data_IF_181820034112
#
_entry.id   IF_181820034112
#
_cell.length_a   1.000
_cell.length_b   1.000
_cell.length_c   1.000
_cell.angle_alpha   90.00
_cell.angle_beta   90.00
_cell.angle_gamma   90.00
#
_symmetry.space_group_name_H-M   'P 1'
#
loop_
_entity.id
_entity.type
_entity.pdbx_description
1 polymer ?
#
# COMPACT_ATOMS: atom_id res chain seq x y z
N UNK A 1 16.75 -2.19 3.83
CA UNK A 1 17.50 -3.58 3.60
C UNK A 1 16.05 -3.95 4.25
N UNK A 2 15.51 -5.94 3.89
CA UNK A 2 15.02 -6.39 4.19
C UNK A 2 15.58 -6.77 5.61
N UNK A 3 15.03 -7.26 6.61
CA UNK A 3 15.65 -7.80 7.80
C UNK A 3 15.83 -9.67 7.60
N UNK A 4 16.79 -9.99 7.37
CA UNK A 4 17.66 -11.14 7.03
C UNK A 4 16.92 -12.08 8.22
N UNK A 5 16.51 -13.02 6.69
CA UNK A 5 15.54 -14.15 7.29
C UNK A 5 14.24 -14.15 7.26
N UNK A 6 13.77 -12.72 6.64
CA UNK A 6 12.32 -12.71 6.41
C UNK A 6 11.90 -12.74 5.02
N UNK A 7 10.80 -13.96 4.88
CA UNK A 7 10.48 -13.63 3.44
C UNK A 7 9.63 -12.52 3.41
N UNK A 8 9.41 -12.24 2.01
CA UNK A 8 9.01 -10.81 1.19
C UNK A 8 7.68 -12.12 1.14
N UNK A 9 6.39 -10.15 1.76
CA UNK A 9 4.73 -10.83 1.84
C UNK A 9 4.39 -9.61 1.53
N UNK A 10 2.74 -9.25 1.11
CA UNK A 10 2.26 -8.88 0.40
C UNK A 10 2.29 -7.63 1.53
N UNK A 11 2.68 -6.41 0.98
CA UNK A 11 1.97 -5.12 2.39
C UNK A 11 1.00 -4.94 2.62
N UNK A 12 0.56 -5.00 3.64
CA UNK A 12 -0.83 -5.15 4.37
C UNK A 12 -1.78 -4.34 4.18
N UNK A 13 -1.07 -2.82 3.77
CA UNK A 13 -2.18 -1.99 2.71
C UNK A 13 -2.42 -2.21 1.62
N UNK A 14 -1.34 -2.84 1.03
CA UNK A 14 -2.05 -3.07 -0.37
C UNK A 14 -3.26 -4.24 -0.45
N UNK A 15 -2.80 -5.38 0.67
CA UNK A 15 -3.91 -6.20 0.88
C UNK A 15 -5.57 -5.82 1.40
N UNK A 16 -5.23 -4.83 1.90
CA UNK A 16 -6.55 -4.03 2.22
C UNK A 16 -7.07 -2.94 0.90
N UNK A 17 -6.14 -2.84 -0.17
CA UNK A 17 -6.83 -2.38 -1.32
C UNK A 17 -7.45 -3.62 -2.49
N UNK A 18 -6.43 -4.51 -2.02
CA UNK A 18 -6.91 -5.63 -3.34
C UNK A 18 -8.51 -6.17 -2.69
N UNK A 19 -8.92 -6.08 -1.40
CA UNK A 19 -10.07 -6.59 -0.37
C UNK A 19 -10.52 -5.38 -1.25
N UNK A 20 -10.61 -4.06 -1.16
CA UNK A 20 -11.70 -3.34 -1.80
C UNK A 20 -11.97 -3.27 -2.96
N UNK A 21 -10.80 -3.92 -3.87
CA UNK A 21 -11.22 -3.80 -5.21
C UNK A 21 -12.17 -5.29 -5.66
N UNK A 22 -12.23 -6.24 -4.26
CA UNK A 22 -13.06 -7.59 -4.45
C UNK A 22 -14.38 -7.64 -3.98
N UNK A 23 -14.72 -6.47 -3.19
CA UNK A 23 -15.62 -5.70 -2.56
C UNK A 23 -16.52 -5.39 -4.17
N UNK A 24 -16.09 -4.28 -4.05
CA UNK A 24 -16.38 -3.92 -5.79
C UNK A 24 -16.79 -4.72 -6.55
N UNK A 25 -15.98 -5.65 -6.99
CA UNK A 25 -16.17 -6.51 -7.91
C UNK A 25 -17.56 -7.30 -7.59
N UNK A 26 -17.40 -7.98 -6.45
CA UNK A 26 -18.31 -8.87 -5.88
C UNK A 26 -19.98 -7.92 -6.45
N UNK A 27 -19.85 -6.55 -5.83
CA UNK A 27 -20.98 -5.94 -6.27
C UNK A 27 -21.41 -5.39 -7.54
N UNK A 28 -20.46 -4.93 -8.45
CA UNK A 28 -20.29 -4.32 -9.78
C UNK A 28 -20.00 -5.12 -10.89
N UNK A 29 -19.30 -6.55 -10.76
CA UNK A 29 -18.79 -7.61 -11.53
C UNK A 29 -17.43 -6.19 -11.66
N UNK A 30 -16.39 -6.33 -12.89
CA UNK A 30 -15.59 -6.14 -13.51
C UNK A 30 -14.24 -6.57 -13.40
N UNK A 31 -13.16 -6.24 -13.80
CA UNK A 31 -12.10 -6.95 -13.86
C UNK A 31 -10.50 -6.22 -13.08
N UNK A 32 -9.89 -7.45 -12.28
CA UNK A 32 -8.56 -6.75 -11.12
C UNK A 32 -7.79 -7.11 -11.73
N UNK A 33 -6.82 -6.26 -12.38
CA UNK A 33 -5.13 -6.25 -12.30
C UNK A 33 -4.64 -6.02 -11.33
N UNK A 34 -3.60 -6.98 -10.86
CA UNK A 34 -2.14 -6.57 -10.10
C UNK A 34 -1.18 -6.04 -10.60
N UNK A 35 -0.50 -4.99 -10.18
CA UNK A 35 0.77 -4.89 -10.95
C UNK A 35 1.63 -4.47 -9.82
N UNK A 36 2.92 -5.42 -9.95
CA UNK A 36 4.07 -5.34 -8.71
C UNK A 36 5.04 -4.85 -9.36
N UNK A 37 6.19 -4.22 -8.53
CA UNK A 37 7.96 -4.42 -8.89
C UNK A 37 8.54 -4.93 -8.28
N UNK A 38 8.77 -6.28 -9.16
CA UNK A 38 10.46 -6.89 -8.11
C UNK A 38 11.08 -7.27 -9.39
N UNK A 39 12.17 -6.71 -8.68
CA UNK A 39 13.67 -6.93 -9.58
C UNK A 39 14.16 -8.68 -10.26
N UNK A 40 13.70 -9.67 -8.87
CA UNK A 40 14.35 -10.79 -9.12
C UNK A 40 13.04 -11.36 -10.13
N UNK A 41 11.58 -10.61 -10.15
CA UNK A 41 11.14 -11.26 -10.96
C UNK A 41 9.91 -12.34 -10.25
N UNK A 42 10.31 -12.44 -8.99
CA UNK A 42 9.00 -13.14 -8.38
C UNK A 42 7.69 -12.76 -8.24
N UNK A 43 6.51 -13.99 -8.72
CA UNK A 43 5.46 -13.99 -9.17
C UNK A 43 4.53 -14.24 -7.37
N UNK A 44 5.47 -14.79 -6.48
CA UNK A 44 4.98 -14.80 -5.32
C UNK A 44 3.95 -13.89 -4.79
N UNK A 45 3.77 -12.43 -4.58
CA UNK A 45 3.15 -11.79 -4.36
C UNK A 45 2.04 -11.68 -5.32
N UNK A 46 2.11 -11.50 -6.52
CA UNK A 46 1.16 -11.29 -6.71
C UNK A 46 0.16 -12.70 -7.41
N UNK A 47 0.81 -14.03 -7.23
CA UNK A 47 0.01 -15.01 -6.66
C UNK A 47 -0.53 -15.07 -5.69
N UNK A 48 -0.45 -14.42 -4.02
CA UNK A 48 -1.12 -14.32 -3.48
C UNK A 48 -2.57 -13.35 -3.42
N UNK A 49 -2.67 -12.41 -4.43
CA UNK A 49 -3.70 -11.53 -4.60
C UNK A 49 -4.57 -12.32 -5.90
N UNK A 50 -3.48 -12.81 -6.49
CA UNK A 50 -4.88 -14.00 -7.63
C UNK A 50 -5.53 -14.82 -6.27
N UNK A 51 -4.89 -15.69 -5.78
CA UNK A 51 -5.44 -16.32 -4.89
C UNK A 51 -6.56 -15.93 -3.86
N UNK A 52 -6.46 -14.59 -3.53
CA UNK A 52 -7.66 -13.72 -3.14
C UNK A 52 -8.91 -13.55 -3.95
N UNK A 53 -8.53 -13.85 -5.06
CA UNK A 53 -9.85 -13.63 -6.30
C UNK A 53 -9.54 -12.65 -7.49
N UNK A 54 -8.60 -12.09 -7.48
CA UNK A 54 -7.68 -10.90 -8.45
C UNK A 54 -7.66 -11.67 -10.20
N UNK A 55 -7.91 -10.98 -11.04
CA UNK A 55 -8.07 -11.41 -12.27
C UNK A 55 -7.03 -11.51 -13.21
N UNK A 56 -6.00 -10.39 -13.07
CA UNK A 56 -4.83 -10.90 -13.59
C UNK A 56 -3.58 -10.31 -12.94
N UNK A 57 -2.63 -10.23 -13.27
CA UNK A 57 -1.05 -10.13 -12.36
C UNK A 57 0.42 -10.12 -13.23
N UNK A 58 0.36 -9.12 -12.94
CA UNK A 58 1.78 -8.46 -13.80
C UNK A 58 3.20 -8.05 -12.94
N UNK A 59 4.54 -8.74 -13.13
CA UNK A 59 5.13 -8.21 -12.06
C UNK A 59 6.34 -7.44 -13.53
N UNK A 60 6.83 -5.99 -13.16
CA UNK A 60 7.57 -5.35 -13.37
C UNK A 60 9.04 -5.35 -12.90
N UNK A 61 9.55 -6.02 -13.76
CA UNK A 61 11.27 -6.72 -13.28
C UNK A 61 12.25 -6.42 -14.59
N UNK A 62 13.27 -4.80 -13.93
CA UNK A 62 14.43 -4.95 -15.00
C UNK A 62 15.40 -4.45 -13.85
N UNK A 63 16.31 -4.92 -14.43
CA UNK A 63 17.88 -3.93 -13.88
C UNK A 63 17.86 -2.58 -13.76
N UNK A 64 17.30 -1.82 -14.85
CA UNK A 64 16.73 -0.43 -15.23
C UNK A 64 16.04 0.10 -13.94
N UNK A 65 15.33 -0.99 -13.34
CA UNK A 65 14.83 -0.35 -11.61
C UNK A 65 15.29 -0.13 -10.58
N UNK A 66 16.57 -0.90 -10.45
CA UNK A 66 17.23 -0.63 -9.32
C UNK A 66 17.45 0.54 -8.79
N UNK A 67 17.14 0.68 -7.46
CA UNK A 67 18.00 2.08 -6.86
C UNK A 67 16.94 3.09 -7.00
N UNK A 68 15.40 2.61 -7.42
CA UNK A 68 14.28 3.72 -7.39
C UNK A 68 13.95 4.29 -6.54
N UNK A 69 13.75 5.50 -5.90
CA UNK A 69 12.94 6.07 -5.00
C UNK A 69 11.79 6.30 -5.50
N UNK A 70 10.53 6.88 -4.82
CA UNK A 70 8.93 6.76 -4.57
C UNK A 70 8.85 7.19 -5.77
N UNK A 71 9.36 8.36 -6.57
CA UNK A 71 9.56 9.33 -8.11
C UNK A 71 9.35 8.21 -9.08
N UNK A 72 10.70 7.75 -9.33
CA UNK A 72 10.66 6.05 -9.97
C UNK A 72 9.88 5.22 -10.10
N UNK A 73 9.60 4.59 -8.72
CA UNK A 73 8.33 3.80 -8.48
C UNK A 73 7.26 4.17 -9.33
N UNK A 74 6.68 5.31 -9.08
CA UNK A 74 5.41 6.06 -9.57
C UNK A 74 5.38 6.12 -10.84
N UNK A 75 6.50 6.47 -11.74
CA UNK A 75 6.90 6.34 -13.26
C UNK A 75 6.34 5.42 -13.48
N UNK A 76 7.42 4.35 -12.99
CA UNK A 76 7.10 2.61 -14.11
C UNK A 76 5.57 2.32 -13.64
N UNK A 77 5.33 2.47 -12.21
CA UNK A 77 4.05 2.38 -12.36
C UNK A 77 2.80 2.75 -13.15
N UNK A 78 2.94 3.88 -13.15
CA UNK A 78 1.98 4.72 -14.23
C UNK A 78 2.20 4.11 -15.60
N UNK A 79 3.37 3.70 -15.98
CA UNK A 79 3.57 3.43 -17.59
C UNK A 79 3.49 1.94 -17.55
N UNK A 80 3.23 1.07 -16.23
CA UNK A 80 2.47 0.41 -16.86
C UNK A 80 1.06 0.06 -16.80
N UNK A 81 0.65 0.92 -16.04
CA UNK A 81 -0.67 1.10 -16.09
C UNK A 81 -1.55 1.90 -17.11
N UNK A 82 -0.83 2.97 -17.75
CA UNK A 82 -0.70 3.23 -19.32
C UNK A 82 -1.30 2.21 -20.17
N UNK A 83 0.36 1.04 -20.33
CA UNK A 83 0.41 -0.47 -21.21
C UNK A 83 -1.15 -1.33 -20.60
N UNK A 84 -1.46 -1.25 -19.30
CA UNK A 84 -2.54 -2.41 -19.47
C UNK A 84 -3.72 -1.77 -20.07
N UNK A 85 -4.16 -0.16 -19.96
CA UNK A 85 -4.99 0.74 -20.72
C UNK A 85 -6.16 0.23 -19.46
N UNK A 86 -7.66 0.90 -19.99
CA UNK A 86 -8.76 0.39 -19.80
C UNK A 86 -8.93 0.33 -18.68
N UNK A 87 -9.11 1.08 -17.55
CA UNK A 87 -9.24 1.44 -15.85
C UNK A 87 -10.18 2.16 -15.88
N UNK A 88 -11.03 1.97 -14.59
CA UNK A 88 -12.10 3.21 -14.01
C UNK A 88 -11.23 3.58 -12.86
N UNK A 89 -10.63 2.77 -12.04
CA UNK A 89 -9.85 3.18 -10.96
C UNK A 89 -8.60 2.64 -10.42
N UNK A 90 -7.72 2.91 -10.22
CA UNK A 90 -6.40 2.99 -9.41
C UNK A 90 -6.62 2.92 -7.95
N UNK A 91 -6.34 1.84 -7.26
CA UNK A 91 -6.01 1.49 -5.80
C UNK A 91 -4.66 1.13 -5.59
N UNK A 92 -3.59 1.53 -4.33
CA UNK A 92 -3.13 1.56 -3.63
C UNK A 92 -3.03 1.75 -2.72
N UNK A 93 -2.24 0.75 -1.66
CA UNK A 93 -2.20 0.98 -0.01
C UNK A 93 -1.76 2.24 0.10
N UNK A 94 -2.27 2.71 1.59
CA UNK A 94 -1.89 4.38 1.97
C UNK A 94 0.00 4.58 2.29
N UNK A 95 0.41 3.75 2.52
CA UNK A 95 1.69 3.45 2.39
C UNK A 95 2.44 2.22 2.31
N UNK A 96 3.94 1.90 2.48
CA UNK A 96 4.50 0.63 2.40
C UNK A 96 4.39 0.49 3.61
N UNK A 97 4.54 -0.70 3.94
CA UNK A 97 5.18 -0.87 5.64
C UNK A 97 6.90 -0.71 5.97
N UNK A 98 8.01 -1.05 5.17
CA UNK A 98 8.71 -0.88 4.49
C UNK A 98 10.35 0.73 4.63
N UNK A 99 9.59 1.54 3.72
CA UNK A 99 10.30 2.41 4.32
C UNK A 99 9.09 3.96 4.67
N UNK A 100 7.77 3.37 5.15
CA UNK A 100 6.78 3.94 5.19
C UNK A 100 6.59 5.54 4.34
N UNK A 101 6.46 5.71 3.38
CA UNK A 101 6.86 7.32 2.54
C UNK A 101 5.53 7.87 2.29
N UNK A 102 4.42 6.46 1.89
CA UNK A 102 3.24 7.31 1.37
C UNK A 102 3.20 7.97 0.65
N UNK A 103 4.31 8.25 -0.36
CA UNK A 103 3.89 8.50 -1.79
C UNK A 103 3.87 8.36 -2.82
N UNK A 104 3.99 7.14 -2.99
CA UNK A 104 4.04 6.87 -4.75
C UNK A 104 2.39 6.64 -5.34
N UNK A 105 1.28 6.70 -4.33
CA UNK A 105 -0.23 6.32 -5.09
C UNK A 105 0.01 7.87 -5.33
N UNK A 106 -0.04 8.74 -4.68
CA UNK A 106 -0.12 10.58 -5.17
C UNK A 106 0.97 10.46 -6.01
N UNK A 107 1.96 10.26 -6.49
CA UNK A 107 2.54 10.71 -7.39
C UNK A 107 1.83 9.86 -8.98
N UNK A 108 1.64 8.49 -8.86
CA UNK A 108 0.66 8.33 -9.71
C UNK A 108 -0.41 8.82 -10.46
N UNK A 109 -1.14 9.50 -9.24
CA UNK A 109 -2.00 10.40 -9.80
C UNK A 109 -1.69 11.64 -10.65
N UNK A 110 -0.98 11.90 -9.96
CA UNK A 110 -0.38 13.38 -10.82
C UNK A 110 0.28 12.91 -12.30
N UNK A 111 1.53 11.75 -12.53
CA UNK A 111 1.65 11.52 -13.76
C UNK A 111 0.73 10.94 -14.41
N UNK A 112 -0.34 10.52 -14.15
CA UNK A 112 -1.70 10.38 -14.66
C UNK A 112 -2.69 11.63 -14.73
N UNK A 113 -2.31 12.65 -14.26
CA UNK A 113 -3.42 13.82 -14.23
C UNK A 113 -4.40 13.25 -13.97
N UNK A 114 -4.65 12.11 -12.65
CA UNK A 114 -6.57 11.86 -12.54
C UNK A 114 -6.74 12.02 -10.98
N UNK A 115 -8.00 12.48 -10.55
CA UNK A 115 -8.29 12.73 -9.28
C UNK A 115 -7.56 11.58 -7.97
N UNK A 116 -7.35 12.16 -7.23
CA UNK A 116 -6.73 11.66 -5.97
C UNK A 116 -7.70 11.67 -4.44
N UNK A 117 -7.90 10.91 -4.08
CA UNK A 117 -8.23 10.41 -2.86
C UNK A 117 -7.53 9.67 -1.74
N UNK A 118 -7.11 9.92 -0.94
CA UNK A 118 -6.24 9.30 0.12
C UNK A 118 -6.78 8.96 1.34
N UNK A 119 -6.60 8.11 2.09
CA UNK A 119 -7.00 7.28 3.07
C UNK A 119 -8.34 6.95 3.38
N UNK A 120 -8.95 6.07 1.87
CA UNK A 120 -10.28 5.70 2.25
C UNK A 120 -10.59 4.35 2.97
N UNK A 121 -11.61 4.21 3.60
CA UNK A 121 -12.56 2.99 4.24
C UNK A 121 -12.84 2.17 3.47
N UNK A 122 -13.89 3.03 2.89
CA UNK A 122 -14.82 2.28 1.50
C UNK A 122 -14.49 3.41 0.71
N UNK A 123 -15.10 2.40 -0.44
CA UNK A 123 -15.36 2.78 -2.06
C UNK A 123 -17.24 2.56 -2.42
N UNK A 124 -17.59 3.30 -3.10
CA UNK A 124 -19.12 2.47 -3.12
C UNK A 124 -19.40 3.45 -4.90
N UNK A 125 -20.52 2.92 -5.86
CA UNK A 125 -20.80 3.88 -7.04
C UNK A 125 -22.21 4.16 -6.72
N UNK A 126 -22.10 5.63 -7.06
CA UNK A 126 -23.50 6.06 -6.74
C UNK A 126 -23.66 7.14 -7.86
N UNK A 127 -24.83 7.05 -8.82
CA UNK A 127 -25.03 7.89 -9.66
C UNK A 127 -23.61 8.07 -10.45
N UNK A 128 -23.04 6.82 -11.32
CA UNK A 128 -22.01 6.65 -12.15
C UNK A 128 -20.68 7.87 -11.26
N UNK A 129 -20.38 7.97 -10.45
CA UNK A 129 -19.50 8.69 -9.78
C UNK A 129 -19.23 7.10 -8.37
N UNK A 130 -17.91 7.35 -8.61
CA UNK A 130 -17.07 6.67 -7.38
C UNK A 130 -17.40 7.82 -5.63
N UNK A 131 -18.39 7.46 -4.66
CA UNK A 131 -18.21 7.36 -3.40
C UNK A 131 -17.42 7.27 -2.99
N UNK A 132 -15.78 7.99 -2.08
CA UNK A 132 -15.21 7.83 -1.10
C UNK A 132 -14.94 7.80 0.01
N UNK A 133 -15.34 7.11 1.01
CA UNK A 133 -15.68 7.26 2.35
C UNK A 133 -13.80 7.34 2.93
N UNK A 134 -13.30 8.52 3.38
CA UNK A 134 -12.04 9.48 3.61
C UNK A 134 -11.69 9.34 5.10
N UNK A 135 -11.13 8.27 5.97
CA UNK A 135 -10.46 8.75 7.19
C UNK A 135 -9.82 10.14 7.93
N UNK A 136 -10.17 10.76 8.49
CA UNK A 136 -9.90 11.77 8.78
C UNK A 136 -9.44 11.54 10.36
N UNK A 137 -8.74 12.21 11.54
CA UNK A 137 -8.60 12.26 12.74
C UNK A 137 -9.62 12.04 13.86
N UNK A 138 -10.81 12.70 13.37
CA UNK A 138 -12.10 12.89 14.45
C UNK A 138 -13.23 12.60 13.51
N UNK A 139 -13.19 11.55 12.57
CA UNK A 139 -14.34 11.23 11.70
C UNK A 139 -13.80 11.13 10.54
N UNK A 140 -14.96 11.18 9.26
CA UNK A 140 -14.51 11.01 7.87
C UNK A 140 -15.49 11.72 7.11
N UNK A 141 -14.77 11.45 5.87
CA UNK A 141 -14.66 12.31 4.62
C UNK A 141 -16.00 12.06 3.53
N UNK A 142 -16.83 12.00 2.94
CA UNK A 142 -17.48 11.74 1.92
C UNK A 142 -17.40 12.34 0.40
N UNK A 143 -16.51 11.94 -0.58
CA UNK A 143 -16.13 12.59 -1.84
C UNK A 143 -17.12 12.04 -2.95
N UNK A 144 -17.42 12.73 -3.96
CA UNK A 144 -18.06 11.96 -4.99
C UNK A 144 -16.87 12.53 -6.41
N UNK A 145 -16.51 11.60 -6.68
CA UNK A 145 -15.01 11.36 -7.65
C UNK A 145 -15.29 11.24 -9.13
N UNK A 146 -15.26 11.64 -10.67
CA UNK A 146 -15.12 10.78 -11.81
C UNK A 146 -14.30 10.05 -11.47
N UNK A 147 -14.78 9.08 -12.55
CA UNK A 147 -13.94 7.88 -12.75
C UNK A 147 -13.25 8.40 -14.16
N UNK A 148 -11.85 7.96 -14.98
CA UNK A 148 -10.84 7.37 -13.69
C UNK A 148 -10.34 8.08 -12.61
N UNK A 149 -10.10 7.77 -11.36
CA UNK A 149 -9.56 8.25 -9.89
C UNK A 149 -8.32 6.94 -9.97
N UNK A 150 -7.37 7.87 -8.60
CA UNK A 150 -6.42 6.83 -7.61
C UNK A 150 -7.32 7.43 -6.74
N UNK A 151 -7.44 5.62 -5.65
CA UNK A 151 -7.61 6.01 -4.36
C UNK A 151 -6.59 5.54 -3.48
N UNK A 152 -5.69 5.96 -2.40
CA UNK A 152 -4.99 5.14 -1.86
C UNK A 152 -5.94 4.69 -0.15
N UNK A 153 -6.06 3.76 -0.21
CA UNK A 153 -6.62 2.74 1.03
C UNK A 153 -6.19 2.13 2.27
N UNK A 154 -7.14 3.01 3.25
CA UNK A 154 -6.39 2.95 4.68
C UNK A 154 -6.68 1.52 5.54
N UNK A 155 -6.46 1.30 6.54
CA UNK A 155 -6.37 -0.05 7.82
C UNK A 155 -8.00 -0.30 7.57
N UNK A 156 -8.86 0.67 7.74
CA UNK A 156 -10.23 0.60 8.35
C UNK A 156 -10.97 -0.08 7.26
N UNK A 157 -11.02 -0.37 6.43
CA UNK A 157 -11.64 -0.89 5.40
C UNK A 157 -12.05 -2.41 5.65
N UNK A 158 -11.39 -3.10 6.73
CA UNK A 158 -12.05 -4.55 7.56
C UNK A 158 -10.57 -5.07 7.28
N UNK A 159 -11.27 -6.79 7.19
CA UNK A 159 -9.92 -7.68 7.81
C UNK A 159 -10.27 -8.05 6.03
N UNK A 160 -9.13 -8.41 5.49
CA UNK A 160 -9.14 -8.99 3.89
C UNK A 160 -9.07 -10.43 3.80
N UNK A 161 -10.01 -10.79 2.91
CA UNK A 161 -10.56 -12.38 2.61
C UNK A 161 -8.99 -13.10 3.10
N UNK A 162 -8.96 -14.42 3.31
CA UNK A 162 -8.24 -15.33 2.95
C UNK A 162 -8.18 -16.16 1.96
N UNK A 163 -7.00 -16.42 0.87
CA UNK A 163 -7.34 -16.84 -0.31
C UNK A 163 -7.79 -18.39 0.03
N UNK A 164 -8.63 -18.81 -0.83
CA UNK A 164 -9.58 -20.19 -0.84
C UNK A 164 -8.53 -21.40 -0.79
N UNK A 165 -8.30 -22.37 -0.87
CA UNK A 165 -7.52 -23.78 -1.45
C UNK A 165 -7.39 -23.70 -2.58
N UNK A 166 -9.06 -23.79 -3.17
CA UNK A 166 -8.82 -23.89 -4.42
C UNK A 166 -8.58 -22.48 -5.27
N UNK A 167 -8.19 -21.35 -4.62
CA UNK A 167 -7.89 -19.85 -5.35
C UNK A 167 -6.27 -20.49 -5.36
N UNK A 168 -5.83 -20.83 -4.34
CA UNK A 168 -4.09 -21.07 -3.89
C UNK A 168 -3.83 -21.71 -5.29
N UNK A 169 -4.15 -23.11 -5.46
CA UNK A 169 -4.08 -23.61 -6.51
C UNK A 169 -4.01 -23.58 -7.99
N UNK A 170 -5.15 -22.73 -8.32
CA UNK A 170 -5.40 -21.84 -9.57
C UNK A 170 -4.27 -20.86 -9.77
N UNK A 171 -3.88 -20.17 -8.90
CA UNK A 171 -3.47 -19.20 -8.72
C UNK A 171 -1.85 -19.19 -8.91
N UNK A 172 -1.35 -20.44 -8.28
CA UNK A 172 -0.28 -21.43 -8.60
C UNK A 172 0.35 -21.54 -10.04
N UNK A 173 -1.42 -22.35 -10.55
CA UNK A 173 -1.04 -22.31 -12.17
C UNK A 173 -1.02 -21.25 -13.43
N UNK A 174 -1.60 -20.14 -12.67
CA UNK A 174 -1.30 -19.33 -14.01
C UNK A 174 -0.39 -18.77 -14.07
N UNK A 175 0.09 -17.86 -15.75
CA UNK A 175 1.09 -17.69 -15.89
C UNK A 175 1.03 -15.97 -15.51
N UNK A 176 1.90 -15.31 -15.49
CA UNK A 176 2.31 -13.85 -14.97
C UNK A 176 2.98 -13.34 -15.95
N UNK A 177 2.25 -12.23 -16.37
CA UNK A 177 3.20 -12.06 -17.79
C UNK A 177 4.50 -11.22 -16.46
N UNK A 178 5.46 -10.85 -17.00
CA UNK A 178 6.79 -10.45 -16.97
C UNK A 178 7.03 -9.02 -17.58
N UNK A 179 7.12 -7.45 -17.51
CA UNK A 179 7.53 -6.73 -18.52
C UNK A 179 8.73 -6.30 -17.70
N UNK A 180 9.83 -5.77 -18.70
CA UNK A 180 10.66 -5.01 -18.52
C UNK A 180 10.47 -3.23 -18.78
N UNK A 181 11.40 -2.65 -18.68
CA UNK A 181 11.58 -0.98 -19.16
C UNK A 181 11.25 -0.77 -20.44
N UNK A 182 11.39 -1.77 -21.51
CA UNK A 182 11.08 -1.35 -22.24
C UNK A 182 9.65 -1.75 -23.21
N UNK A 183 9.11 -2.74 -22.34
CA UNK A 183 7.62 -3.42 -22.54
C UNK A 183 7.15 -2.07 -22.31
N UNK A 184 6.83 -1.19 -20.94
CA UNK A 184 6.13 -0.40 -20.77
C UNK A 184 6.56 0.96 -21.28
N UNK A 185 7.68 1.10 -22.45
CA UNK A 185 8.41 2.48 -22.72
C UNK A 185 8.35 3.42 -21.95
N UNK A 186 8.99 2.67 -20.99
CA UNK A 186 9.60 3.90 -19.57
C UNK A 186 10.75 4.29 -20.12
N UNK A 187 10.54 6.01 -19.61
CA UNK A 187 11.82 7.09 -19.67
C UNK A 187 13.01 6.67 -19.03
N UNK A 188 14.04 5.88 -19.76
CA UNK A 188 15.54 5.92 -18.88
C UNK A 188 15.77 7.04 -17.89
N UNK A 189 15.39 8.25 -18.14
CA UNK A 189 16.21 9.27 -17.20
C UNK A 189 15.27 9.40 -15.86
N UNK A 190 14.06 8.61 -16.22
CA UNK A 190 13.38 8.90 -14.89
C UNK A 190 13.17 7.79 -13.94
N UNK A 191 14.11 6.26 -14.44
CA UNK A 191 13.77 5.58 -13.49
C UNK A 191 15.32 4.82 -13.29
N UNK A 192 15.34 3.84 -11.77
CA UNK A 192 16.60 3.74 -11.64
C UNK A 192 17.26 4.76 -10.57
N UNK A 193 18.76 3.94 -9.93
CA UNK A 193 19.01 4.76 -8.54
C UNK A 193 19.76 6.15 -9.52
N UNK A 194 20.07 6.82 -10.64
CA UNK A 194 20.00 8.12 -11.52
C UNK A 194 19.34 8.92 -11.28
N UNK A 195 18.21 8.35 -11.48
CA UNK A 195 16.61 8.94 -11.59
C UNK A 195 16.65 9.39 -10.25
N UNK A 196 17.03 8.30 -9.05
CA UNK A 196 16.46 9.13 -7.69
C UNK A 196 16.64 10.54 -7.32
N UNK A 197 15.44 11.44 -6.81
CA UNK A 197 15.48 12.56 -6.13
C UNK A 197 16.42 12.78 -4.32
N UNK A 198 15.99 11.30 -4.45
CA UNK A 198 16.50 11.38 -2.50
C UNK A 198 18.10 10.29 -2.43
N UNK A 199 18.86 10.54 -1.71
CA UNK A 199 19.77 9.90 -1.06
C UNK A 199 19.90 9.56 -0.09
N UNK A 200 20.42 8.05 0.37
CA UNK A 200 20.71 7.58 1.86
C UNK A 200 21.77 8.04 1.92
N UNK A 201 21.84 8.60 2.93
CA UNK A 201 23.16 9.57 3.76
C UNK A 201 23.73 8.54 4.74
N UNK A 202 22.58 8.48 5.51
CA UNK A 202 22.96 7.41 7.10
C UNK A 202 21.45 7.14 7.23
N UNK A 203 21.78 5.24 7.49
CA UNK A 203 20.73 4.41 7.98
C UNK A 203 21.14 3.42 9.63
N UNK A 204 20.46 4.15 11.12
CA UNK A 204 21.27 3.01 11.86
C UNK A 204 19.61 3.02 12.96
N UNK A 205 20.11 2.04 13.78
CA UNK A 205 18.96 1.65 14.54
C UNK A 205 18.65 2.62 16.00
N UNK A 206 17.97 3.20 15.65
CA UNK A 206 17.89 3.83 17.57
C UNK A 206 17.90 3.19 18.54
N UNK A 207 18.86 3.67 19.69
CA UNK A 207 18.99 3.32 20.77
C UNK A 207 18.00 3.97 21.73
N UNK A 208 16.78 3.20 22.08
CA UNK A 208 15.85 3.67 23.41
C UNK A 208 16.36 3.14 24.28
N UNK A 209 16.95 3.90 25.09
CA UNK A 209 17.00 3.76 26.59
C UNK A 209 15.61 4.02 27.70
N UNK A 210 15.02 2.59 27.73
CA UNK A 210 13.64 2.90 28.79
C UNK A 210 14.00 2.84 30.19
N UNK A 211 13.35 3.75 31.25
CA UNK A 211 13.19 3.73 32.50
C UNK A 211 12.39 2.90 33.12
N UNK A 212 11.69 1.97 33.36
CA UNK A 212 10.55 2.12 33.76
C UNK A 212 10.36 2.02 35.50
N UNK A 213 10.18 2.62 35.65
CA UNK A 213 9.66 3.18 37.31
C UNK A 213 7.95 2.20 37.72
N UNK A 214 8.29 0.98 38.31
CA UNK A 214 7.46 0.46 38.70
C UNK A 214 6.58 1.41 40.38
N UNK A 215 5.39 1.85 40.42
CA UNK A 215 5.10 2.47 41.55
C UNK A 215 4.06 1.82 42.66
N UNK A 216 4.45 1.25 43.83
CA UNK A 216 4.25 0.76 44.53
C UNK A 216 3.24 1.04 45.50
N UNK A 217 2.33 0.76 46.10
CA UNK A 217 1.08 0.92 47.01
C UNK A 217 0.56 -0.52 47.79
N UNK A 218 -0.12 -0.17 49.33
CA UNK A 218 -0.38 -1.58 50.02
C UNK A 218 -1.75 -1.95 49.35
N UNK A 219 -2.16 -1.14 48.53
CA UNK A 219 -3.56 -0.96 48.26
C UNK A 219 -3.69 -0.64 46.75
N UNK A 220 -4.04 -1.20 45.78
CA UNK A 220 -4.04 -0.68 44.33
C UNK A 220 -4.91 0.75 44.47
N UNK A 221 -5.54 1.35 45.23
CA UNK A 221 -6.47 2.37 45.38
C UNK A 221 -5.36 3.42 45.17
N UNK A 222 -4.04 3.35 46.59
CA UNK A 222 -2.74 4.06 47.21
C UNK A 222 -2.02 3.87 45.60
N UNK A 223 -1.53 3.27 45.44
CA UNK A 223 -0.70 2.75 43.91
C UNK A 223 -1.20 3.62 42.53
N UNK A 224 -2.76 3.87 42.79
CA UNK A 224 -3.29 4.56 41.60
C UNK A 224 -3.17 6.14 41.92
N UNK A 225 -3.08 6.50 43.16
CA UNK A 225 -3.20 7.88 43.29
C UNK A 225 -0.97 8.70 43.11
N UNK A 226 -0.46 7.61 43.72
CA UNK A 226 0.63 7.72 43.51
C UNK A 226 1.20 8.02 42.03
N UNK A 227 0.55 6.80 40.91
CA UNK A 227 0.94 6.95 40.18
C UNK A 227 0.60 7.87 38.86
N UNK A 228 -0.68 8.76 39.78
CA UNK A 228 -1.13 10.14 39.09
C UNK A 228 -0.34 11.31 39.34
N UNK A 229 0.41 11.10 40.61
CA UNK A 229 0.96 12.19 41.19
C UNK A 229 2.06 12.00 40.14
N UNK A 230 2.73 10.95 39.83
CA UNK A 230 4.33 10.78 39.67
C UNK A 230 3.83 11.52 37.65
N UNK A 231 3.07 11.11 37.49
CA UNK A 231 2.46 11.25 35.82
C UNK A 231 2.41 13.02 35.48
N UNK A 232 1.66 13.18 36.63
CA UNK A 232 1.39 14.96 36.81
C UNK A 232 2.78 15.86 36.70
N UNK A 233 3.23 15.08 37.43
CA UNK A 233 4.92 15.42 38.01
C UNK A 233 5.69 15.33 36.99
N UNK A 234 5.64 14.81 36.12
CA UNK A 234 6.37 14.23 34.83
C UNK A 234 5.67 14.79 33.54
N UNK A 235 4.81 15.63 33.32
CA UNK A 235 4.07 16.40 32.56
C UNK A 235 3.53 15.36 31.41
N UNK A 236 3.09 14.22 31.38
CA UNK A 236 2.62 12.93 30.69
C UNK A 236 0.76 13.97 30.86
N UNK A 237 0.35 13.75 32.10
CA UNK A 237 -0.82 14.49 32.39
C UNK A 237 -1.11 15.62 33.11
#
# INVERSE_FOLDING_TARGET
MPPEGIPPVINPYDEQAVELALRLKDKYGGKITVLTIDNDADTSIVKHALAMGADEGIVLADKAFEGSDSFSTAHILSQAIQKVGNYDLVLCGRQAADWDEGLVGAIIAENLSLPLVTLAEATDVVDGKLKVKRVTLDGYQIFAVPSPAVVTVSNEVGQPRLPSGWGIISASRKQVPVFNAGDIDADPSQIGAKAARRSLVKLFIPVREKKCEIIDGETTAEASVKLAERLRKAGVI
#
